data_IF_701836823871
#
_entry.id   IF_701836823871
#
_cell.length_a   1.000
_cell.length_b   1.000
_cell.length_c   1.000
_cell.angle_alpha   90.00
_cell.angle_beta   90.00
_cell.angle_gamma   90.00
#
_symmetry.space_group_name_H-M   'P 1'
#
loop_
_entity.id
_entity.type
_entity.pdbx_description
1 polymer ?
#
# COMPACT_ATOMS: atom_id res chain seq x y z
N UNK A 1 6.96 12.29 -9.38
CA UNK A 1 5.69 11.58 -8.77
C UNK A 1 4.98 11.72 -8.33
N UNK A 2 3.63 11.52 -8.72
CA UNK A 2 2.21 11.92 -8.18
C UNK A 2 1.74 10.63 -7.04
N UNK A 3 0.71 11.36 -6.52
CA UNK A 3 0.46 10.82 -5.27
C UNK A 3 -1.58 10.70 -5.71
N UNK A 4 -1.82 9.71 -5.35
CA UNK A 4 -3.29 9.69 -4.62
C UNK A 4 -3.76 9.18 -3.91
N UNK A 5 -4.66 9.39 -2.51
CA UNK A 5 -4.82 9.07 -1.27
C UNK A 5 -6.08 9.41 -1.41
N UNK A 6 -6.54 7.95 -1.01
CA UNK A 6 -8.13 7.56 -0.58
C UNK A 6 -8.38 7.03 1.00
N UNK A 7 -9.29 7.24 1.55
CA UNK A 7 -9.46 6.81 3.12
C UNK A 7 -10.84 5.64 2.40
N UNK A 8 -10.33 4.56 3.29
CA UNK A 8 -11.59 3.61 3.04
C UNK A 8 -11.72 2.31 4.63
N UNK A 9 -12.96 2.58 4.56
CA UNK A 9 -13.43 1.50 5.81
C UNK A 9 -14.02 0.51 5.22
N UNK A 10 -13.56 -1.03 5.73
CA UNK A 10 -14.06 -1.79 4.92
C UNK A 10 -14.59 -2.54 6.65
N UNK A 11 -15.58 -3.12 6.88
CA UNK A 11 -16.43 -3.69 8.07
C UNK A 11 -17.56 -4.79 7.36
N UNK A 12 -17.75 -5.57 8.48
CA UNK A 12 -19.02 -6.69 8.83
C UNK A 12 -19.95 -5.69 9.08
N UNK A 13 -20.99 -6.65 8.99
CA UNK A 13 -22.37 -6.18 9.49
C UNK A 13 -21.87 -5.79 11.10
N UNK A 14 -23.10 -5.18 11.72
CA UNK A 14 -23.55 -4.67 13.21
C UNK A 14 -24.10 -5.51 13.69
N UNK A 15 -23.90 -6.05 14.93
CA UNK A 15 -24.83 -7.19 15.79
C UNK A 15 -25.88 -6.35 16.60
N UNK A 16 -26.53 -7.42 17.07
CA UNK A 16 -28.00 -6.76 18.10
C UNK A 16 -27.26 -5.48 18.89
N UNK A 17 -26.12 -5.34 19.03
CA UNK A 17 -24.99 -4.43 20.23
C UNK A 17 -24.43 -3.19 19.65
N UNK A 18 -24.92 -3.50 18.35
CA UNK A 18 -23.97 -2.31 17.33
C UNK A 18 -22.84 -2.83 16.99
N UNK A 19 -22.41 -4.01 17.36
CA UNK A 19 -20.53 -4.19 17.34
C UNK A 19 -20.30 -4.53 16.07
N UNK A 20 -19.15 -4.22 14.93
CA UNK A 20 -19.05 -4.80 13.76
C UNK A 20 -18.12 -5.90 14.06
N UNK A 21 -18.51 -6.98 13.04
CA UNK A 21 -17.73 -8.48 12.96
C UNK A 21 -16.32 -7.94 12.88
N UNK A 22 -15.93 -7.14 11.85
CA UNK A 22 -14.78 -6.44 11.34
C UNK A 22 -14.52 -5.23 11.72
N UNK A 23 -13.84 -4.47 11.54
CA UNK A 23 -13.40 -2.76 11.18
C UNK A 23 -12.18 -2.82 10.85
N UNK A 24 -11.89 -2.36 9.57
CA UNK A 24 -10.55 -2.10 9.03
C UNK A 24 -10.55 -0.58 8.55
N UNK A 25 -9.91 0.50 8.99
CA UNK A 25 -10.14 1.78 8.61
C UNK A 25 -8.58 1.95 8.04
N UNK A 26 -8.59 2.63 7.26
CA UNK A 26 -7.00 2.46 6.39
C UNK A 26 -7.04 3.09 4.76
N UNK A 27 -5.66 4.13 4.89
CA UNK A 27 -5.27 5.08 3.82
C UNK A 27 -4.75 4.13 2.31
N UNK A 28 -4.72 4.06 1.39
CA UNK A 28 -4.37 3.83 0.25
C UNK A 28 -3.65 4.91 -0.96
N UNK A 29 -2.37 4.68 -0.86
CA UNK A 29 -1.60 5.37 -1.61
C UNK A 29 -0.66 4.86 -2.76
N UNK A 30 -1.37 6.03 -4.03
CA UNK A 30 -1.26 4.97 -5.00
C UNK A 30 -0.01 6.37 -5.40
N UNK A 31 1.32 5.75 -6.19
CA UNK A 31 2.12 6.58 -6.59
C UNK A 31 2.37 6.20 -8.21
N UNK A 32 2.18 7.19 -8.80
CA UNK A 32 2.13 7.62 -10.19
C UNK A 32 3.53 8.10 -10.83
N UNK A 33 4.37 7.84 -11.60
CA UNK A 33 5.07 8.43 -12.57
C UNK A 33 4.86 7.48 -13.89
N UNK A 34 4.15 8.58 -15.03
CA UNK A 34 4.12 7.90 -16.48
C UNK A 34 2.69 6.65 -16.15
N UNK A 35 3.18 5.70 -17.29
CA UNK A 35 2.38 4.72 -17.17
C UNK A 35 3.39 3.19 -16.05
N UNK A 36 4.13 3.82 -15.02
CA UNK A 36 4.38 2.96 -14.00
C UNK A 36 3.27 3.71 -12.59
N UNK A 37 3.08 2.68 -11.72
CA UNK A 37 2.31 3.00 -10.41
C UNK A 37 2.57 2.01 -9.33
N UNK A 38 2.62 2.31 -8.39
CA UNK A 38 2.84 1.67 -6.93
C UNK A 38 1.59 1.31 -6.00
N UNK A 39 0.78 0.81 -5.41
CA UNK A 39 0.02 0.81 -4.35
C UNK A 39 0.33 0.09 -3.40
N UNK A 40 0.58 1.19 -1.81
CA UNK A 40 0.42 1.23 -0.77
C UNK A 40 -0.79 1.23 0.37
N UNK A 41 -0.55 0.42 1.24
CA UNK A 41 -2.00 0.43 2.38
C UNK A 41 -1.45 0.96 3.98
N UNK A 42 -1.91 1.71 4.59
CA UNK A 42 -1.33 1.68 5.50
C UNK A 42 -2.91 1.80 6.84
N UNK A 43 -2.67 1.23 7.75
CA UNK A 43 -4.11 1.38 8.56
C UNK A 43 -4.07 1.85 9.51
N UNK A 44 -5.03 2.76 10.06
CA UNK A 44 -5.33 3.84 11.18
C UNK A 44 -5.24 3.47 12.38
N UNK A 45 -5.00 2.07 12.92
CA UNK A 45 -4.95 1.96 14.36
C UNK A 45 -3.26 1.47 14.33
N UNK A 46 -2.36 1.40 13.09
CA UNK A 46 -1.25 0.64 13.41
C UNK A 46 -0.43 2.29 12.00
N UNK A 47 -0.45 3.11 12.93
CA UNK A 47 0.16 4.60 11.79
C UNK A 47 1.66 4.93 12.06
N UNK A 48 2.28 3.76 12.41
CA UNK A 48 3.69 3.50 11.87
C UNK A 48 4.02 2.72 10.45
N UNK A 49 3.17 1.60 10.29
CA UNK A 49 3.17 0.99 9.38
C UNK A 49 2.91 1.48 8.05
N UNK A 50 3.23 0.24 7.12
CA UNK A 50 2.76 0.91 5.97
C UNK A 50 2.94 -0.93 4.59
N UNK A 51 1.88 -0.98 3.84
CA UNK A 51 2.48 -2.02 3.06
C UNK A 51 2.30 -2.40 1.52
N UNK A 52 3.30 -2.31 0.79
CA UNK A 52 2.94 -1.85 -0.60
C UNK A 52 2.56 -3.50 -0.85
N UNK A 53 1.28 -3.49 -2.00
CA UNK A 53 0.96 -4.49 -2.10
C UNK A 53 0.94 -4.62 -3.63
N UNK A 54 1.17 -4.50 -4.39
CA UNK A 54 0.89 -4.40 -5.83
C UNK A 54 1.56 -3.09 -6.68
N UNK A 55 1.27 -3.28 -8.28
CA UNK A 55 2.44 -2.13 -8.62
C UNK A 55 1.73 -3.09 -10.37
N UNK A 56 1.35 -2.10 -11.14
CA UNK A 56 1.64 -1.42 -12.45
C UNK A 56 2.64 -1.07 -13.17
N UNK A 57 3.04 -1.74 -14.48
CA UNK A 57 4.21 -1.58 -14.96
C UNK A 57 4.04 -0.92 -16.26
N UNK A 58 5.03 -0.32 -17.04
CA UNK A 58 4.82 0.00 -18.38
C UNK A 58 4.05 -0.84 -19.34
N UNK A 59 3.28 -0.92 -19.95
CA UNK A 59 2.84 -2.09 -20.55
C UNK A 59 1.42 -2.71 -20.09
N UNK A 60 1.88 -3.10 -18.31
CA UNK A 60 1.03 -3.66 -17.79
C UNK A 60 -0.51 -3.51 -17.78
N UNK A 61 -1.57 -3.96 -18.02
CA UNK A 61 -3.07 -3.76 -18.52
C UNK A 61 -3.64 -3.79 -17.06
N UNK A 62 -3.00 -4.61 -16.07
CA UNK A 62 -3.51 -4.74 -14.77
C UNK A 62 -2.95 -4.88 -13.60
N UNK A 63 -2.91 -4.86 -12.39
CA UNK A 63 -2.31 -4.50 -11.40
C UNK A 63 -1.40 -6.07 -10.88
N UNK A 64 -0.18 -6.32 -10.87
CA UNK A 64 0.88 -7.35 -10.76
C UNK A 64 1.60 -7.42 -9.29
N UNK A 65 2.02 -8.26 -8.83
CA UNK A 65 2.85 -8.78 -7.52
C UNK A 65 4.16 -7.74 -8.10
N UNK A 66 4.52 -7.38 -6.86
CA UNK A 66 5.48 -6.30 -7.11
C UNK A 66 6.90 -7.60 -6.82
N UNK A 67 7.98 -7.40 -7.57
CA UNK A 67 9.16 -8.05 -7.71
C UNK A 67 10.45 -7.50 -7.39
N UNK A 68 11.26 -8.19 -6.85
CA UNK A 68 12.37 -7.24 -6.21
C UNK A 68 13.32 -6.55 -7.52
N UNK A 69 13.26 -6.93 -8.47
CA UNK A 69 13.38 -5.69 -9.84
C UNK A 69 12.53 -4.56 -10.16
N UNK A 70 11.47 -4.05 -9.14
CA UNK A 70 10.60 -3.76 -9.13
C UNK A 70 10.96 -2.64 -8.11
N UNK A 71 11.92 -3.15 -7.03
CA UNK A 71 12.12 -2.22 -5.92
C UNK A 71 12.92 -1.38 -6.00
N UNK A 72 14.20 -1.95 -7.45
CA UNK A 72 15.18 -0.86 -7.83
C UNK A 72 14.70 0.57 -8.83
N UNK A 73 13.68 0.33 -9.38
CA UNK A 73 12.83 1.60 -9.52
C UNK A 73 12.50 2.83 -8.93
N UNK A 74 12.73 4.21 -9.39
CA UNK A 74 13.26 5.29 -8.70
C UNK A 74 11.66 6.05 -8.63
N UNK A 75 10.37 5.34 -9.14
CA UNK A 75 8.83 5.85 -8.11
C UNK A 75 8.88 5.12 -6.69
N UNK A 76 9.31 3.63 -7.26
CA UNK A 76 9.31 2.79 -5.78
C UNK A 76 10.35 3.32 -4.60
N UNK A 77 11.74 4.21 -4.83
CA UNK A 77 12.52 4.32 -3.67
C UNK A 77 11.85 5.76 -3.17
N UNK A 78 11.25 6.80 -4.44
CA UNK A 78 10.83 8.02 -3.76
C UNK A 78 9.47 7.49 -2.70
N UNK A 79 8.38 6.65 -3.41
CA UNK A 79 7.72 6.31 -2.59
C UNK A 79 8.09 5.93 -1.12
N UNK A 80 8.70 5.26 -0.82
CA UNK A 80 9.33 4.53 0.15
C UNK A 80 10.00 5.61 1.21
N UNK A 81 10.55 6.54 0.41
CA UNK A 81 11.16 7.75 1.01
C UNK A 81 9.78 8.82 1.50
N UNK A 82 8.71 9.36 0.71
CA UNK A 82 7.40 9.78 0.70
C UNK A 82 6.85 9.14 2.38
N UNK A 83 6.70 7.95 2.10
CA UNK A 83 5.95 7.14 3.30
C UNK A 83 6.75 7.30 4.82
N UNK A 84 8.12 7.23 4.54
CA UNK A 84 9.15 7.64 5.79
C UNK A 84 9.18 9.12 6.43
N UNK A 85 8.76 10.01 5.32
CA UNK A 85 8.64 11.48 5.86
C UNK A 85 7.24 11.86 6.07
N UNK A 86 6.35 11.01 5.92
CA UNK A 86 4.82 11.09 6.48
C UNK A 86 4.79 10.25 7.95
N UNK A 87 6.00 9.92 8.39
CA UNK A 87 6.01 9.16 9.85
C UNK A 87 5.79 7.38 9.63
N UNK A 88 5.78 6.82 8.45
CA UNK A 88 5.44 5.31 8.08
C UNK A 88 7.19 4.54 8.40
N UNK A 89 7.37 4.00 9.50
CA UNK A 89 8.75 3.87 9.95
C UNK A 89 9.01 2.34 9.41
N UNK A 90 7.64 1.33 9.94
CA UNK A 90 7.76 0.21 9.29
C UNK A 90 6.86 0.00 7.75
N UNK A 91 7.92 -0.37 6.72
CA UNK A 91 7.31 -0.67 5.58
C UNK A 91 7.96 -1.95 5.11
N UNK A 92 6.56 -2.93 4.64
CA UNK A 92 7.01 -3.84 4.14
C UNK A 92 6.52 -4.27 2.81
N UNK A 93 7.15 -5.29 2.00
CA UNK A 93 5.93 -5.21 0.62
C UNK A 93 5.79 -6.49 0.20
N UNK A 94 4.57 -6.90 -0.12
CA UNK A 94 4.06 -8.31 -0.20
C UNK A 94 4.76 -8.30 -1.57
N UNK A 95 5.03 -9.55 -1.87
CA UNK A 95 5.85 -10.29 -2.90
C UNK A 95 5.38 -11.79 -3.15
N UNK A 96 3.98 -11.80 -3.37
CA UNK A 96 3.39 -12.91 -3.32
C UNK A 96 4.17 -14.17 -2.90
N UNK A 97 4.38 -14.82 -2.73
CA UNK A 97 4.49 -16.36 -2.35
C UNK A 97 5.69 -16.42 -1.26
N UNK A 98 6.91 -15.09 -1.39
CA UNK A 98 7.86 -14.94 -0.42
C UNK A 98 6.95 -14.07 0.71
N UNK A 99 5.78 -13.77 0.82
CA UNK A 99 5.04 -13.03 1.76
C UNK A 99 5.42 -11.80 2.02
N UNK A 100 5.38 -10.39 2.65
CA UNK A 100 5.72 -9.47 3.07
C UNK A 100 7.30 -9.75 3.42
N UNK A 101 7.70 -9.27 2.72
CA UNK A 101 9.32 -8.38 3.08
C UNK A 101 9.63 -6.64 3.44
N UNK A 102 10.58 -6.95 5.04
CA UNK A 102 11.07 -5.05 5.01
C UNK A 102 12.17 -4.36 4.23
N UNK A 103 11.69 -3.10 4.25
CA UNK A 103 12.41 -1.82 3.18
C UNK A 103 12.79 -1.00 3.91
#
# INVERSE_FOLDING_TARGET
>A
MELIVSHHIDCGDRDENGMYEYYYEYGIYEFGNGNVSYMARAYVDEPGDAHFLKMKGDGDHDWRTITERDKDDSLFKEAVTYLRSIGKSNIRCFMGRAGYVDL
#
